data_IF_655062705245
#
_entry.id   IF_655062705245
#
_cell.length_a   1.000
_cell.length_b   1.000
_cell.length_c   1.000
_cell.angle_alpha   90.00
_cell.angle_beta   90.00
_cell.angle_gamma   90.00
#
_symmetry.space_group_name_H-M   'P 1'
#
loop_
_entity.id
_entity.type
_entity.pdbx_description
1 polymer ?
#
# COMPACT_ATOMS: atom_id res chain seq x y z
N UNK A 1 17.19 -12.62 1.03
CA UNK A 1 16.38 -11.49 1.68
C UNK A 1 17.17 -11.00 2.55
N UNK A 2 18.46 -11.64 3.52
CA UNK A 2 19.46 -10.60 3.96
C UNK A 2 20.20 -9.49 3.31
N UNK A 3 20.93 -9.41 2.19
CA UNK A 3 21.19 -8.66 1.33
C UNK A 3 20.80 -7.18 1.07
N UNK A 4 19.22 -7.60 0.27
CA UNK A 4 18.45 -6.94 -0.18
C UNK A 4 18.12 -6.06 1.23
N UNK A 5 17.80 -6.55 2.17
CA UNK A 5 17.40 -5.92 3.27
C UNK A 5 18.09 -5.12 4.28
N UNK A 6 19.18 -5.41 4.10
CA UNK A 6 20.40 -4.91 4.94
C UNK A 6 20.79 -3.55 3.67
N UNK A 7 20.83 -3.26 2.45
CA UNK A 7 20.67 -1.87 1.82
C UNK A 7 19.58 -0.80 1.84
N UNK A 8 18.47 -1.69 2.18
CA UNK A 8 17.12 -0.89 2.37
C UNK A 8 17.14 -0.30 3.49
N UNK A 9 17.61 -0.78 4.37
CA UNK A 9 17.70 -0.61 6.00
C UNK A 9 19.11 0.51 6.24
N UNK A 10 20.06 0.65 5.09
CA UNK A 10 21.13 1.45 5.04
C UNK A 10 20.72 2.54 4.71
N UNK A 11 19.90 2.56 3.25
CA UNK A 11 19.40 3.52 2.87
C UNK A 11 18.09 4.34 3.42
N UNK A 12 17.27 3.87 4.31
CA UNK A 12 16.61 4.53 5.42
C UNK A 12 17.57 5.31 6.49
N UNK A 13 18.21 4.35 6.99
CA UNK A 13 19.63 5.37 8.00
C UNK A 13 19.97 6.11 7.69
N UNK A 14 20.51 6.64 5.97
CA UNK A 14 21.27 7.62 5.27
C UNK A 14 20.12 8.61 5.15
N UNK A 15 19.02 8.28 4.78
CA UNK A 15 17.75 9.38 4.94
C UNK A 15 17.29 9.93 6.05
N UNK A 16 17.66 9.50 7.10
CA UNK A 16 17.04 9.78 7.82
C UNK A 16 18.03 10.38 9.17
N UNK A 17 19.78 10.77 8.55
CA UNK A 17 20.33 11.53 8.77
C UNK A 17 20.04 12.99 8.02
N UNK A 18 19.83 12.82 7.61
CA UNK A 18 18.94 14.40 6.76
C UNK A 18 17.16 14.19 6.09
N UNK A 19 16.52 14.20 6.53
CA UNK A 19 15.03 13.88 6.65
C UNK A 19 14.65 14.97 5.67
N UNK A 20 14.93 16.15 5.91
CA UNK A 20 14.24 17.51 4.80
C UNK A 20 15.55 17.04 3.24
N UNK A 21 16.60 17.14 3.16
CA UNK A 21 16.98 16.55 1.63
C UNK A 21 16.56 15.19 1.36
N UNK A 22 16.11 13.89 1.87
CA UNK A 22 14.82 13.07 1.59
C UNK A 22 13.68 13.22 1.29
N UNK A 23 12.95 13.59 1.88
CA UNK A 23 11.52 14.77 1.94
C UNK A 23 12.15 15.54 0.80
N UNK A 24 12.79 16.81 -0.25
CA UNK A 24 12.75 17.37 -0.79
C UNK A 24 13.25 16.13 -2.42
N UNK A 25 14.11 15.18 -2.08
CA UNK A 25 13.76 14.13 -3.23
C UNK A 25 13.01 13.55 -3.76
N UNK A 26 11.95 13.14 -2.61
CA UNK A 26 10.93 12.82 -2.76
C UNK A 26 9.49 13.58 -3.83
N UNK A 27 9.89 14.52 -3.11
CA UNK A 27 8.75 15.61 -3.82
C UNK A 27 9.47 16.12 -5.35
N UNK A 28 10.48 16.28 -5.30
CA UNK A 28 11.01 16.15 -7.10
C UNK A 28 10.41 15.03 -7.99
N UNK A 29 10.85 13.86 -7.27
CA UNK A 29 10.46 12.66 -8.22
C UNK A 29 9.26 12.48 -8.35
N UNK A 30 8.19 12.73 -7.53
CA UNK A 30 6.46 12.52 -7.58
C UNK A 30 6.07 13.75 -8.55
N UNK A 31 6.74 15.28 -8.55
CA UNK A 31 6.67 15.79 -9.56
C UNK A 31 7.25 15.82 -10.84
N UNK A 32 8.10 15.65 -11.03
CA UNK A 32 8.80 15.34 -12.20
C UNK A 32 8.19 13.78 -13.00
N UNK A 33 7.34 12.85 -11.92
CA UNK A 33 6.73 12.28 -13.03
C UNK A 33 5.43 12.48 -13.20
N UNK A 34 4.92 13.33 -12.46
CA UNK A 34 3.24 13.90 -12.69
C UNK A 34 2.74 14.99 -13.20
N UNK A 35 4.14 15.82 -13.76
CA UNK A 35 4.18 17.40 -14.23
C UNK A 35 3.50 17.15 -15.82
N UNK A 36 3.25 16.05 -16.61
CA UNK A 36 2.56 16.00 -17.55
C UNK A 36 1.12 15.32 -17.46
N UNK A 37 0.79 15.35 -16.48
CA UNK A 37 -0.54 14.45 -15.63
C UNK A 37 -1.40 16.00 -15.61
N UNK A 38 -2.58 15.76 -15.91
CA UNK A 38 -4.05 16.78 -15.45
C UNK A 38 -3.63 17.82 -14.49
N UNK A 39 -3.80 17.19 -13.42
CA UNK A 39 -3.33 17.77 -12.10
C UNK A 39 -1.92 18.41 -11.95
N UNK A 40 -0.93 17.84 -12.46
CA UNK A 40 0.34 18.42 -12.35
C UNK A 40 0.14 19.62 -13.31
N UNK A 41 -0.50 19.65 -14.11
CA UNK A 41 -0.69 21.02 -15.26
C UNK A 41 -1.56 22.19 -14.74
N UNK A 42 -3.01 21.66 -13.95
CA UNK A 42 -3.58 22.65 -13.04
C UNK A 42 -2.70 22.92 -11.77
N UNK A 43 -2.22 22.48 -11.56
CA UNK A 43 -1.26 23.12 -10.20
C UNK A 43 0.22 23.14 -10.27
N UNK A 44 0.88 23.68 -11.97
CA UNK A 44 2.51 23.85 -12.21
C UNK A 44 3.07 23.51 -12.03
N UNK A 45 3.39 22.23 -11.87
CA UNK A 45 4.08 21.10 -11.42
C UNK A 45 5.59 21.28 -12.83
N UNK A 46 5.48 21.90 -13.68
CA UNK A 46 6.71 22.23 -14.18
C UNK A 46 7.13 23.76 -13.79
N UNK A 47 6.80 24.44 -13.31
CA UNK A 47 7.08 25.56 -12.83
C UNK A 47 7.43 25.78 -11.62
N UNK A 48 6.78 24.52 -10.70
CA UNK A 48 7.51 24.40 -9.53
C UNK A 48 8.87 23.75 -9.70
N UNK A 49 9.01 22.53 -10.39
CA UNK A 49 10.41 21.96 -10.66
C UNK A 49 11.37 23.15 -11.50
N UNK A 50 11.00 23.99 -11.86
CA UNK A 50 11.99 25.51 -12.49
C UNK A 50 12.64 25.94 -11.29
N UNK A 51 12.88 25.33 -10.59
CA UNK A 51 13.64 26.05 -8.72
C UNK A 51 14.97 25.67 -9.30
N UNK A 52 16.11 26.75 -8.33
CA UNK A 52 17.58 26.42 -8.43
C UNK A 52 17.62 25.55 -7.16
N UNK A 53 17.27 25.68 -6.25
CA UNK A 53 16.99 25.53 -5.18
C UNK A 53 15.99 24.62 -4.08
N UNK A 54 16.25 24.05 -3.10
CA UNK A 54 15.50 23.14 -2.52
C UNK A 54 14.48 23.60 -1.66
N UNK A 55 14.68 25.00 -0.76
CA UNK A 55 14.35 25.87 -0.42
C UNK A 55 13.31 26.77 -1.30
N UNK A 56 13.58 26.68 -2.34
CA UNK A 56 12.51 27.42 -3.38
C UNK A 56 11.71 26.62 -3.83
N UNK A 57 11.73 25.16 -4.11
CA UNK A 57 10.76 24.10 -4.49
C UNK A 57 9.55 24.07 -3.37
N UNK A 58 10.27 24.08 -2.26
CA UNK A 58 8.97 24.30 -1.26
C UNK A 58 7.88 25.44 -1.44
N UNK A 59 8.83 26.43 -1.52
CA UNK A 59 7.81 27.68 -1.73
C UNK A 59 7.23 27.31 -2.66
N UNK A 60 7.83 27.17 -4.01
CA UNK A 60 6.88 27.22 -5.19
C UNK A 60 5.56 26.17 -4.93
N UNK A 61 5.93 25.10 -3.75
CA UNK A 61 4.91 24.05 -4.20
C UNK A 61 3.72 24.45 -3.15
N UNK A 62 4.33 25.14 -1.92
CA UNK A 62 2.94 25.16 -1.31
C UNK A 62 2.22 26.99 -1.63
N UNK A 63 2.93 27.58 -2.50
CA UNK A 63 1.90 29.01 -3.70
C UNK A 63 1.35 27.99 -4.24
N UNK A 64 1.45 27.03 -5.51
CA UNK A 64 0.81 26.33 -6.15
C UNK A 64 0.07 25.33 -5.92
N UNK A 65 0.05 24.43 -4.90
CA UNK A 65 -0.85 23.26 -4.23
C UNK A 65 -1.13 23.76 -2.80
N UNK A 66 -2.41 24.39 -2.76
CA UNK A 66 -2.36 24.35 -1.78
C UNK A 66 -2.95 23.02 -1.10
N UNK A 67 -3.21 23.20 0.37
CA UNK A 67 -3.68 21.74 1.38
C UNK A 67 -5.12 21.99 0.64
N UNK A 68 -5.56 19.93 0.38
CA UNK A 68 -6.38 19.18 -0.10
C UNK A 68 -7.04 18.62 0.56
N UNK A 69 -8.28 18.27 0.55
CA UNK A 69 -8.83 16.90 1.60
C UNK A 69 -9.22 16.12 0.23
N UNK A 70 -9.52 15.12 0.27
CA UNK A 70 -9.99 14.16 -0.47
C UNK A 70 -11.05 14.52 -1.19
N UNK A 71 -11.73 15.64 -1.00
CA UNK A 71 -12.99 15.52 -1.54
C UNK A 71 -12.85 16.67 -3.01
N UNK A 72 -11.77 17.39 -2.30
CA UNK A 72 -11.34 18.09 -3.85
C UNK A 72 -10.41 17.23 -4.88
N UNK A 73 -9.94 15.99 -4.88
CA UNK A 73 -9.83 14.61 -5.21
C UNK A 73 -10.22 14.17 -6.04
N UNK A 74 -11.87 14.36 -5.38
CA UNK A 74 -12.41 13.00 -5.75
C UNK A 74 -12.50 13.40 -7.42
N UNK A 75 -13.04 14.29 -7.57
CA UNK A 75 -13.57 14.43 -9.00
C UNK A 75 -12.63 13.71 -10.31
N UNK A 76 -11.40 14.32 -9.94
CA UNK A 76 -9.90 13.77 -10.53
C UNK A 76 -10.03 11.86 -10.55
N UNK A 77 -10.65 11.49 -9.60
CA UNK A 77 -10.43 9.95 -9.02
C UNK A 77 -11.37 9.54 -9.82
N UNK A 78 -12.83 10.10 -10.05
CA UNK A 78 -14.20 9.48 -10.90
C UNK A 78 -13.77 9.46 -12.15
N UNK A 79 -12.78 10.82 -13.02
CA UNK A 79 -12.39 10.70 -13.76
C UNK A 79 -11.28 9.62 -14.78
N UNK A 80 -10.49 9.30 -13.64
CA UNK A 80 -9.89 7.92 -13.72
C UNK A 80 -10.65 6.78 -13.64
N UNK A 81 -11.66 6.35 -12.46
CA UNK A 81 -12.50 5.37 -12.74
C UNK A 81 -13.51 5.53 -13.87
N UNK A 82 -13.44 6.21 -14.68
CA UNK A 82 -13.98 6.38 -16.31
C UNK A 82 -13.42 5.76 -17.38
N UNK A 83 -12.20 5.43 -16.78
CA UNK A 83 -11.35 4.91 -17.97
C UNK A 83 -9.95 6.23 -18.18
N UNK A 84 -10.31 7.39 -18.08
CA UNK A 84 -9.54 8.45 -18.18
C UNK A 84 -8.21 8.37 -17.66
N UNK A 85 -6.91 8.23 -18.67
CA UNK A 85 -5.36 8.18 -18.31
C UNK A 85 -4.97 9.52 -17.76
N UNK A 86 -3.51 9.54 -17.16
CA UNK A 86 -2.69 10.46 -17.03
C UNK A 86 -3.32 11.90 -16.62
N UNK A 87 -4.18 11.24 -15.30
CA UNK A 87 -5.14 12.07 -14.30
C UNK A 87 -4.35 12.83 -13.21
N UNK A 88 -4.17 11.92 -12.18
CA UNK A 88 -3.24 12.26 -11.25
C UNK A 88 -2.06 11.63 -11.12
N UNK A 89 -1.73 10.91 -11.57
CA UNK A 89 -0.36 9.78 -11.93
C UNK A 89 0.08 9.45 -13.59
N UNK A 90 0.93 9.06 -13.76
CA UNK A 90 1.41 8.46 -15.46
C UNK A 90 0.33 7.19 -15.95
N UNK A 91 -0.39 7.13 -16.70
CA UNK A 91 -1.21 5.88 -17.48
C UNK A 91 -2.50 5.68 -16.19
N UNK A 92 -2.69 4.17 -15.69
CA UNK A 92 -3.89 4.30 -15.21
C UNK A 92 -3.31 3.40 -14.14
N UNK A 93 -4.16 3.25 -13.00
CA UNK A 93 -4.23 2.40 -12.04
C UNK A 93 -4.45 0.76 -12.09
N UNK A 94 -3.52 0.33 -11.65
CA UNK A 94 -3.96 -1.64 -11.37
C UNK A 94 -4.83 -1.56 -10.61
N UNK A 95 -5.22 -1.02 -9.73
CA UNK A 95 -6.09 -1.63 -8.60
C UNK A 95 -6.29 0.21 -8.30
N UNK A 96 -8.00 0.24 -7.46
CA UNK A 96 -8.34 1.00 -6.67
C UNK A 96 -8.41 0.50 -4.95
N UNK A 97 -7.46 0.75 -3.94
CA UNK A 97 -7.89 0.44 -2.99
C UNK A 97 -9.06 1.33 -2.16
N UNK A 98 -9.88 0.30 -1.62
CA UNK A 98 -11.04 1.62 -1.11
C UNK A 98 -10.62 1.47 1.06
N UNK A 99 -11.25 2.73 1.37
CA UNK A 99 -11.47 2.63 2.75
C UNK A 99 -12.88 2.57 2.88
N UNK A 100 -13.07 1.62 4.25
CA UNK A 100 -14.24 1.80 4.63
C UNK A 100 -14.85 3.04 5.78
N UNK A 101 -15.59 3.63 4.99
CA UNK A 101 -16.39 4.92 5.08
C UNK A 101 -17.57 5.02 6.15
N UNK A 102 -18.24 5.08 7.42
CA UNK A 102 -18.69 4.59 8.24
C UNK A 102 -19.87 5.36 7.91
N UNK A 103 -19.58 6.87 7.78
CA UNK A 103 -20.86 7.44 7.43
C UNK A 103 -20.79 8.80 6.18
N UNK A 104 -20.05 8.27 5.65
CA UNK A 104 -19.52 8.74 3.88
C UNK A 104 -19.32 8.11 3.01
N UNK A 105 -19.38 8.73 1.63
CA UNK A 105 -18.75 8.12 0.27
C UNK A 105 -17.69 7.09 0.61
N UNK A 106 -17.34 6.01 0.08
CA UNK A 106 -15.86 5.65 0.13
C UNK A 106 -15.17 6.30 -0.47
N UNK A 107 -14.00 6.50 0.21
CA UNK A 107 -12.78 6.58 -0.81
C UNK A 107 -11.89 5.54 -1.42
N UNK A 108 -11.65 6.33 -3.00
CA UNK A 108 -11.05 5.59 -3.80
C UNK A 108 -9.73 6.06 -3.97
N UNK A 109 -8.54 5.16 -3.86
CA UNK A 109 -7.01 5.15 -3.44
C UNK A 109 -6.72 4.81 -4.45
N UNK A 110 -6.26 5.64 -6.00
CA UNK A 110 -5.21 4.63 -7.14
C UNK A 110 -4.38 4.12 -6.85
N UNK A 111 -3.94 3.15 -6.84
CA UNK A 111 -2.59 2.30 -6.40
C UNK A 111 -1.81 1.95 -8.10
N UNK A 112 -0.40 2.67 -7.88
CA UNK A 112 -0.34 2.46 -9.40
C UNK A 112 0.86 1.14 -9.58
N UNK A 113 1.18 0.84 -10.30
CA UNK A 113 2.28 -0.33 -10.95
C UNK A 113 3.98 0.51 -9.72
N UNK A 114 3.92 1.79 -10.16
CA UNK A 114 5.04 2.35 -9.35
C UNK A 114 4.99 1.84 -7.94
N UNK A 115 4.00 2.35 -7.32
CA UNK A 115 3.71 2.84 -5.45
C UNK A 115 3.70 1.24 -5.28
N UNK A 116 3.03 0.21 -6.49
CA UNK A 116 3.54 -1.64 -5.78
C UNK A 116 5.21 -1.67 -5.62
N UNK A 117 5.49 -1.52 -6.68
CA UNK A 117 7.24 -1.96 -6.75
C UNK A 117 8.20 -0.97 -6.63
N UNK A 118 8.30 0.63 -6.00
CA UNK A 118 9.29 1.08 -5.55
C UNK A 118 8.25 1.74 -4.14
N UNK A 119 7.18 1.56 -3.49
CA UNK A 119 6.92 2.14 -2.20
C UNK A 119 6.91 1.08 -1.35
N UNK A 120 5.30 0.02 -1.73
CA UNK A 120 5.20 -0.90 -1.13
C UNK A 120 5.97 -1.90 -0.69
N UNK A 121 6.58 -2.39 -2.10
CA UNK A 121 7.68 -3.66 -2.17
C UNK A 121 8.80 -3.53 -1.08
N UNK A 122 9.45 -1.45 -1.38
CA UNK A 122 10.31 -1.97 -0.30
C UNK A 122 10.08 -1.61 0.68
N UNK A 123 9.24 -0.96 1.20
CA UNK A 123 8.33 -0.94 2.80
C UNK A 123 8.16 -2.49 3.21
N UNK A 124 7.99 -3.67 2.46
CA UNK A 124 7.61 -4.40 3.24
C UNK A 124 8.66 -5.33 3.13
N UNK A 125 9.94 -5.31 1.89
CA UNK A 125 11.07 -5.74 2.38
C UNK A 125 11.76 -5.57 3.63
N UNK A 126 11.28 -4.48 3.95
CA UNK A 126 12.71 -3.64 4.71
C UNK A 126 12.03 -3.82 6.53
N UNK A 127 10.35 -3.96 6.62
CA UNK A 127 9.68 -4.62 7.13
C UNK A 127 9.70 -6.21 7.85
N UNK A 128 9.69 -6.68 6.76
CA UNK A 128 10.04 -8.36 6.78
C UNK A 128 11.64 -8.69 7.36
N UNK A 129 12.70 -7.71 6.79
CA UNK A 129 13.65 -8.11 7.06
C UNK A 129 14.30 -7.45 8.63
N UNK A 130 13.49 -6.80 9.13
CA UNK A 130 14.09 -6.26 10.85
C UNK A 130 13.46 -7.20 11.60
N UNK A 131 11.98 -7.90 11.25
CA UNK A 131 11.06 -8.65 12.08
C UNK A 131 12.49 -10.11 12.15
N UNK A 132 12.80 -10.46 10.80
CA UNK A 132 13.98 -11.49 10.97
C UNK A 132 15.29 -10.90 11.78
N UNK A 133 15.89 -9.97 11.67
CA UNK A 133 16.70 -8.82 12.40
C UNK A 133 16.47 -9.59 13.83
N UNK A 134 15.45 -8.55 14.25
CA UNK A 134 14.97 -8.21 16.10
C UNK A 134 14.05 -9.59 16.45
N UNK A 135 13.37 -10.57 15.72
CA UNK A 135 12.70 -11.58 16.17
C UNK A 135 12.85 -12.89 15.32
N UNK A 136 14.35 -13.53 15.87
CA UNK A 136 14.46 -14.96 14.74
C UNK A 136 13.33 -15.76 14.61
N UNK A 137 12.58 -16.32 15.89
CA UNK A 137 11.63 -17.00 16.03
C UNK A 137 10.40 -16.89 15.11
N UNK A 138 10.03 -15.65 14.47
CA UNK A 138 8.69 -15.78 13.73
C UNK A 138 8.62 -16.33 12.81
N UNK A 139 9.65 -17.04 11.90
CA UNK A 139 9.40 -18.14 11.06
C UNK A 139 10.07 -19.35 12.05
N UNK A 140 9.89 -19.76 12.64
CA UNK A 140 10.56 -20.77 13.32
C UNK A 140 9.25 -22.00 13.25
N UNK A 141 8.06 -21.27 13.12
CA UNK A 141 6.70 -22.22 13.03
C UNK A 141 5.94 -21.77 11.78
N UNK A 142 4.79 -21.39 11.74
CA UNK A 142 3.59 -20.69 11.30
C UNK A 142 2.99 -19.49 11.31
N UNK A 143 2.64 -18.93 9.98
CA UNK A 143 2.28 -17.42 10.36
C UNK A 143 1.20 -17.46 9.26
N UNK A 144 -0.18 -16.75 10.66
CA UNK A 144 -1.07 -16.27 10.14
C UNK A 144 -1.35 -15.01 9.68
N UNK A 145 -1.84 -14.84 8.42
CA UNK A 145 -1.68 -13.78 7.97
C UNK A 145 -3.54 -13.44 7.25
N UNK A 146 -4.02 -12.40 8.22
CA UNK A 146 -5.27 -12.19 7.84
C UNK A 146 -5.07 -10.81 6.81
N UNK A 147 -5.80 -11.06 5.53
CA UNK A 147 -5.86 -10.08 5.07
C UNK A 147 -7.41 -9.63 4.23
N UNK A 148 -7.81 -8.47 3.89
CA UNK A 148 -8.48 -8.23 3.25
C UNK A 148 -8.86 -9.05 1.66
N UNK A 149 -10.50 -9.17 1.26
CA UNK A 149 -10.37 -9.75 -0.11
C UNK A 149 -9.09 -8.56 -1.59
N UNK A 150 -8.75 -9.65 -2.25
CA UNK A 150 -7.67 -8.72 -3.36
C UNK A 150 -9.22 -8.19 -4.22
N UNK A 151 -9.67 -8.81 -4.56
CA UNK A 151 -11.27 -7.94 -5.36
C UNK A 151 -12.35 -7.95 -4.87
N UNK A 152 -13.16 -6.69 -4.58
CA UNK A 152 -13.86 -6.59 -4.30
C UNK A 152 -15.29 -6.44 -5.22
N UNK A 153 -14.53 -6.01 -6.29
CA UNK A 153 -15.39 -5.26 -7.26
C UNK A 153 -14.54 -4.92 -8.72
N UNK A 154 -15.57 -4.10 -8.89
CA UNK A 154 -14.94 -4.02 -10.40
C UNK A 154 -15.18 -1.80 -10.75
N UNK A 155 -14.88 -1.08 -10.84
CA UNK A 155 -14.65 0.33 -11.79
C UNK A 155 -15.28 0.59 -12.79
N UNK A 156 -16.03 1.27 -13.47
CA UNK A 156 -16.52 1.19 -14.55
C UNK A 156 -16.11 0.97 -15.95
N UNK A 157 -14.13 1.43 -15.64
CA UNK A 157 -13.46 0.89 -16.61
C UNK A 157 -13.20 -0.60 -16.69
N UNK A 158 -13.50 -1.31 -15.73
CA UNK A 158 -13.54 -2.32 -15.25
C UNK A 158 -12.27 -2.40 -14.43
N UNK A 159 -11.42 -1.63 -14.06
CA UNK A 159 -9.99 -1.85 -13.10
C UNK A 159 -10.82 -2.51 -11.91
N UNK A 160 -10.15 -3.35 -11.08
CA UNK A 160 -10.28 -3.61 -10.09
C UNK A 160 -10.47 -3.04 -8.74
N UNK A 161 -11.42 -3.11 -7.44
CA UNK A 161 -10.88 -2.13 -6.47
C UNK A 161 -11.31 -3.29 -5.26
N UNK A 162 -10.28 -3.36 -3.98
CA UNK A 162 -9.89 -3.70 -2.91
C UNK A 162 -8.94 -3.32 -2.17
N UNK A 163 -8.62 -5.17 -1.39
CA UNK A 163 -7.20 -4.72 -0.22
C UNK A 163 -6.02 -4.86 -1.04
N UNK A 164 -5.33 -3.80 -0.99
CA UNK A 164 -3.63 -3.74 -1.12
C UNK A 164 -3.01 -5.03 -1.09
N UNK A 165 -3.27 -5.19 0.67
CA UNK A 165 -2.68 -6.37 0.96
C UNK A 165 -3.18 -8.02 0.83
N UNK A 166 -4.36 -8.04 0.13
CA UNK A 166 -5.01 -9.13 -0.62
C UNK A 166 -4.53 -9.08 -1.91
N UNK A 167 -4.84 -8.05 -2.86
CA UNK A 167 -3.96 -8.41 -4.34
C UNK A 167 -1.81 -8.48 -4.10
N UNK A 168 -1.62 -8.26 -2.85
CA UNK A 168 -0.18 -8.04 -3.14
C UNK A 168 0.14 -9.34 -2.52
N UNK A 169 -0.48 -10.36 -1.78
CA UNK A 169 -0.42 -11.73 -1.40
C UNK A 169 0.36 -12.59 -2.14
N UNK A 170 -0.16 -12.38 -3.60
CA UNK A 170 -0.06 -13.21 -4.60
C UNK A 170 1.54 -12.98 -4.95
N UNK A 171 1.81 -12.00 -4.78
CA UNK A 171 3.67 -11.82 -4.81
C UNK A 171 4.73 -11.95 -3.98
N UNK A 172 3.91 -12.84 -2.79
CA UNK A 172 4.79 -13.01 -1.71
C UNK A 172 6.01 -13.91 -2.06
N UNK A 173 7.21 -14.01 -2.06
CA UNK A 173 7.78 -15.20 -1.99
C UNK A 173 7.77 -16.50 -1.76
N UNK A 174 7.91 -17.78 -2.93
CA UNK A 174 7.41 -19.15 -2.32
C UNK A 174 8.13 -19.69 -0.87
N UNK A 175 9.26 -18.88 -0.64
CA UNK A 175 9.90 -19.38 0.78
C UNK A 175 9.22 -18.99 2.09
N UNK A 176 8.19 -18.04 1.96
CA UNK A 176 7.84 -17.54 3.00
C UNK A 176 5.88 -17.85 2.99
N UNK A 177 5.78 -18.29 1.66
CA UNK A 177 4.84 -19.18 1.41
C UNK A 177 4.45 -20.03 2.60
N UNK A 178 5.83 -21.11 2.45
CA UNK A 178 5.98 -22.08 2.99
C UNK A 178 5.44 -22.62 4.17
N UNK A 179 5.35 -21.11 4.84
CA UNK A 179 5.59 -20.86 6.63
C UNK A 179 3.91 -20.59 6.85
N UNK A 180 3.03 -20.21 5.56
CA UNK A 180 1.58 -19.90 5.99
C UNK A 180 0.99 -21.28 6.11
N UNK A 181 0.19 -20.66 7.19
CA UNK A 181 -0.81 -21.74 8.33
C UNK A 181 -1.67 -22.74 7.59
N UNK A 182 -1.78 -21.85 6.36
CA UNK A 182 -3.36 -22.71 6.06
C UNK A 182 -2.86 -22.05 3.97
N UNK A 183 -3.68 -22.49 3.11
CA UNK A 183 -3.35 -22.60 2.09
C UNK A 183 -4.30 -21.16 1.51
N UNK A 184 -4.04 -20.81 0.75
CA UNK A 184 -4.96 -19.25 -0.08
C UNK A 184 -6.21 -19.50 -0.60
N UNK A 185 -6.69 -20.36 -0.58
CA UNK A 185 -8.07 -20.66 -1.16
C UNK A 185 -8.71 -20.24 -0.07
N UNK A 186 -8.17 -19.80 1.75
CA UNK A 186 -9.27 -20.00 2.81
C UNK A 186 -9.64 -18.25 2.62
N UNK A 187 -8.75 -17.76 1.85
CA UNK A 187 -9.38 -16.09 1.85
C UNK A 187 -10.28 -15.87 0.78
N UNK A 188 -10.63 -16.69 -0.27
CA UNK A 188 -11.67 -16.41 -1.20
C UNK A 188 -12.70 -17.08 -0.37
N UNK A 189 -13.07 -17.64 -0.02
CA UNK A 189 -14.52 -17.52 1.30
C UNK A 189 -15.11 -16.52 1.09
N UNK A 190 -16.22 -16.32 0.45
CA UNK A 190 -17.17 -14.35 0.54
C UNK A 190 -17.44 -14.74 1.92
N UNK A 191 -18.09 -15.39 2.96
CA UNK A 191 -18.76 -14.67 4.21
C UNK A 191 -17.30 -14.73 4.95
N UNK A 192 -17.77 -13.67 5.65
CA UNK A 192 -16.37 -13.14 6.85
C UNK A 192 -16.56 -14.05 7.85
N UNK A 193 -17.59 -14.41 8.28
CA UNK A 193 -17.20 -15.41 9.79
C UNK A 193 -17.14 -16.71 9.43
N UNK A 194 -17.34 -17.33 8.35
CA UNK A 194 -17.05 -18.52 7.79
C UNK A 194 -15.37 -18.48 7.04
N UNK A 195 -14.37 -17.85 6.91
CA UNK A 195 -13.88 -17.81 7.09
C UNK A 195 -12.66 -17.25 7.83
N UNK A 196 -13.04 -16.48 8.99
CA UNK A 196 -12.24 -16.40 9.99
C UNK A 196 -12.69 -17.55 10.86
N UNK A 197 -13.68 -18.19 10.90
CA UNK A 197 -13.80 -20.11 11.79
C UNK A 197 -12.99 -20.72 10.35
N UNK A 198 -13.00 -20.65 9.75
CA UNK A 198 -11.74 -21.11 8.88
C UNK A 198 -10.34 -21.16 9.29
N UNK A 199 -10.12 -19.56 9.06
CA UNK A 199 -8.57 -19.55 9.62
C UNK A 199 -8.53 -19.82 11.15
N UNK A 200 -9.24 -19.57 12.18
CA UNK A 200 -9.17 -20.40 13.16
C UNK A 200 -8.62 -21.63 13.59
N UNK A 201 -10.10 -22.96 12.81
CA UNK A 201 -9.53 -23.86 12.55
C UNK A 201 -8.65 -24.81 11.94
N UNK A 202 -7.98 -23.93 11.06
CA UNK A 202 -7.06 -24.48 10.40
C UNK A 202 -5.70 -24.27 11.21
N UNK A 203 -5.49 -23.04 11.75
CA UNK A 203 -4.57 -22.45 12.60
C UNK A 203 -4.45 -23.05 14.29
N UNK A 204 -5.60 -23.33 15.03
CA UNK A 204 -5.21 -24.16 15.70
C UNK A 204 -4.61 -25.58 16.42
N UNK A 205 -4.38 -26.10 14.97
CA UNK A 205 -3.85 -27.72 14.81
C UNK A 205 -2.13 -27.11 14.73
N UNK A 206 -1.84 -25.67 13.97
CA UNK A 206 -0.27 -25.70 14.02
C UNK A 206 0.30 -24.91 14.80
N UNK A 207 2.03 -25.04 14.77
CA UNK A 207 2.63 -24.44 15.50
C UNK A 207 2.78 -22.60 15.24
N UNK A 208 1.64 -22.13 15.89
CA UNK A 208 1.71 -20.63 14.97
C UNK A 208 2.47 -19.42 15.78
N UNK A 209 3.61 -19.16 15.45
CA UNK A 209 5.03 -18.33 15.80
C UNK A 209 4.68 -16.90 15.83
N UNK A 210 3.97 -16.45 14.11
CA UNK A 210 3.43 -14.88 14.06
C UNK A 210 1.89 -15.41 13.42
N UNK A 211 1.17 -14.08 14.18
CA UNK A 211 -0.09 -13.48 13.70
C UNK A 211 -0.07 -11.98 13.24
N UNK A 212 -0.69 -11.93 11.45
CA UNK A 212 -0.27 -10.89 10.97
C UNK A 212 -1.50 -10.46 10.35
N UNK A 213 -2.21 -9.16 11.24
CA UNK A 213 -3.32 -8.55 10.51
C UNK A 213 -3.33 -6.69 10.54
N UNK A 214 -3.93 -6.13 9.61
CA UNK A 214 -4.14 -4.58 8.98
C UNK A 214 -4.73 -4.15 10.95
N UNK A 215 -5.78 -4.56 11.05
CA UNK A 215 -6.59 -3.90 12.26
C UNK A 215 -7.09 -5.40 13.42
N UNK A 216 -6.24 -4.40 14.73
CA UNK A 216 -6.30 -5.23 15.89
C UNK A 216 -7.97 -5.61 15.65
N UNK A 217 -8.97 -4.95 15.51
CA UNK A 217 -10.01 -5.79 15.95
C UNK A 217 -10.87 -6.50 15.45
N UNK A 218 -9.85 -7.70 14.42
CA UNK A 218 -10.37 -8.69 13.45
C UNK A 218 -9.82 -10.03 14.04
N UNK A 219 -8.82 -9.58 15.49
CA UNK A 219 -8.42 -10.48 16.25
C UNK A 219 -9.86 -10.47 17.41
N UNK A 220 -10.45 -9.49 17.91
CA UNK A 220 -11.35 -9.69 18.46
C UNK A 220 -12.80 -10.09 17.97
N UNK A 221 -12.80 -10.29 16.70
CA UNK A 221 -13.61 -10.69 15.60
C UNK A 221 -13.78 -12.28 15.72
N UNK A 222 -12.57 -12.69 15.66
CA UNK A 222 -12.00 -13.96 15.44
C UNK A 222 -12.41 -14.82 16.71
N UNK A 223 -12.20 -14.05 17.93
CA UNK A 223 -12.51 -14.72 19.32
C UNK A 223 -14.30 -15.01 19.43
N UNK A 224 -15.13 -13.81 19.23
CA UNK A 224 -16.26 -14.05 19.40
C UNK A 224 -16.76 -15.21 18.16
N UNK A 225 -16.14 -15.24 17.17
CA UNK A 225 -16.63 -16.23 16.01
C UNK A 225 -16.03 -17.63 16.00
N UNK A 226 -15.15 -18.20 17.06
CA UNK A 226 -14.17 -19.37 17.57
C UNK A 226 -15.01 -20.14 18.39
#
# INVERSE_FOLDING_TARGET
MGIVGRIELHKLNKASRNPRKAQEKTLRTMLTLSKDTVYGREHHFAEILDCKTDTELYARYQQYVHKQDYEKLRPYVNRSKEGAQDILFPGHPVMYATTSGTTAEPKWIPITKHYLKRIYGKMTRLWIYNFIRHRQMVFSGKVVIIVGKAVEGRALDGTVFGSVSGLTRKDVPGFIKKHYAFSSVVYDIPDYNARYYAIMRLSIEQDVTMLVTANPSTIEEMQHNA
#
